data_IF_742854069321
#
_entry.id   IF_742854069321
#
_cell.length_a   1.000
_cell.length_b   1.000
_cell.length_c   1.000
_cell.angle_alpha   90.00
_cell.angle_beta   90.00
_cell.angle_gamma   90.00
#
_symmetry.space_group_name_H-M   'P 1'
#
loop_
_entity.id
_entity.type
_entity.pdbx_description
1 polymer ?
#
# COMPACT_ATOMS: atom_id res chain seq x y z
N UNK A 1 7.50 24.42 -4.16
CA UNK A 1 8.23 23.40 -3.28
C UNK A 1 9.98 23.88 -3.65
N UNK A 2 10.83 24.48 -2.99
CA UNK A 2 12.04 23.86 -2.87
C UNK A 2 12.70 22.62 -3.42
N UNK A 3 12.98 21.62 -4.31
CA UNK A 3 13.56 20.67 -4.51
C UNK A 3 14.81 20.71 -3.48
N UNK A 4 14.91 20.06 -2.12
CA UNK A 4 15.57 20.03 -1.39
C UNK A 4 16.19 18.83 -1.24
N UNK A 5 17.22 17.91 -1.09
CA UNK A 5 17.55 16.21 -1.10
C UNK A 5 16.85 15.76 0.39
N UNK A 6 16.56 16.38 1.13
CA UNK A 6 15.47 16.06 2.31
C UNK A 6 14.39 15.98 1.70
N UNK A 7 13.76 16.01 0.36
CA UNK A 7 12.06 15.98 0.34
C UNK A 7 11.65 14.88 0.12
N UNK A 8 10.71 14.51 0.48
CA UNK A 8 10.05 12.97 0.55
C UNK A 8 9.88 12.94 -1.27
N UNK A 9 10.39 12.11 -1.86
CA UNK A 9 9.18 11.71 -3.24
C UNK A 9 8.13 10.64 -3.10
N UNK A 10 7.11 11.29 -3.52
CA UNK A 10 6.02 11.40 -3.62
C UNK A 10 5.06 9.84 -3.90
N UNK A 11 6.34 9.46 -5.15
CA UNK A 11 5.78 8.05 -5.65
C UNK A 11 7.26 7.82 -6.10
N UNK A 12 7.49 6.56 -6.48
CA UNK A 12 8.81 6.03 -7.38
C UNK A 12 8.16 5.10 -8.28
N UNK A 13 8.88 4.96 -9.94
CA UNK A 13 8.40 4.28 -10.73
C UNK A 13 8.97 2.59 -10.91
N UNK A 14 8.26 2.02 -11.40
CA UNK A 14 8.32 0.34 -11.04
C UNK A 14 9.38 0.13 -11.50
N UNK A 15 10.32 1.00 -12.04
CA UNK A 15 11.54 0.11 -12.72
C UNK A 15 12.53 0.84 -11.48
N UNK A 16 12.54 1.80 -10.64
CA UNK A 16 13.37 2.11 -9.73
C UNK A 16 13.26 1.06 -8.59
N UNK A 17 11.94 0.95 -8.16
CA UNK A 17 11.62 -0.12 -7.21
C UNK A 17 12.17 -1.35 -7.21
N UNK A 18 12.12 -2.25 -8.40
CA UNK A 18 12.58 -3.45 -9.02
C UNK A 18 14.28 -3.33 -8.58
N UNK A 19 14.59 -2.09 -8.68
CA UNK A 19 16.35 -1.89 -8.10
C UNK A 19 16.17 -1.61 -6.58
N UNK A 20 15.45 -2.20 -5.78
CA UNK A 20 15.28 -1.58 -4.31
C UNK A 20 14.95 0.20 -3.79
N UNK A 21 14.79 0.91 -4.54
CA UNK A 21 14.29 1.95 -4.21
C UNK A 21 12.84 1.93 -3.48
N UNK A 22 12.92 2.51 -2.03
CA UNK A 22 11.65 2.15 -1.20
C UNK A 22 10.36 2.99 -1.85
N UNK A 23 9.14 2.98 -1.98
CA UNK A 23 8.10 4.04 -2.26
C UNK A 23 8.29 5.21 -1.96
N UNK A 24 8.42 5.36 -0.59
CA UNK A 24 8.30 7.34 -0.78
C UNK A 24 10.07 7.47 0.48
N UNK A 25 10.71 7.21 -0.06
CA UNK A 25 12.34 7.91 -0.17
C UNK A 25 12.18 8.93 0.29
N UNK A 26 13.62 10.00 0.62
CA UNK A 26 14.09 10.95 0.51
C UNK A 26 15.00 11.11 -0.88
N UNK A 27 14.57 12.59 -0.96
CA UNK A 27 15.71 12.28 -2.61
C UNK A 27 16.98 12.14 -2.52
N UNK A 28 17.41 12.32 -1.28
CA UNK A 28 18.87 12.09 -1.18
C UNK A 28 19.07 9.98 -1.20
N UNK A 29 18.08 10.13 -0.77
CA UNK A 29 18.43 8.00 -0.51
C UNK A 29 18.47 7.48 -1.74
N UNK A 30 17.61 8.22 -2.64
CA UNK A 30 17.13 7.98 -4.15
C UNK A 30 18.82 8.16 -5.13
N UNK A 31 19.35 9.34 -4.66
CA UNK A 31 20.80 9.57 -5.32
C UNK A 31 21.95 8.83 -4.67
N UNK A 32 21.44 8.14 -3.34
CA UNK A 32 22.36 7.56 -2.95
C UNK A 32 22.47 5.85 -3.84
N UNK A 33 20.96 5.34 -3.28
CA UNK A 33 20.79 4.28 -4.18
C UNK A 33 21.37 3.89 -5.68
N UNK A 34 20.91 4.89 -6.24
CA UNK A 34 21.52 4.99 -7.80
C UNK A 34 22.86 4.89 -7.60
N UNK A 35 23.62 5.37 -6.99
CA UNK A 35 25.12 5.67 -7.00
C UNK A 35 25.54 4.08 -6.97
N UNK A 36 24.99 3.71 -5.81
CA UNK A 36 25.64 2.61 -5.27
C UNK A 36 24.96 1.24 -6.25
N UNK A 37 23.88 1.50 -7.06
CA UNK A 37 23.49 0.83 -8.26
C UNK A 37 24.86 0.42 -9.26
N UNK A 38 24.88 1.83 -9.47
CA UNK A 38 25.97 2.21 -11.02
C UNK A 38 27.25 1.51 -10.05
N UNK A 39 27.77 2.20 -9.19
CA UNK A 39 28.49 1.52 -8.65
C UNK A 39 28.79 0.19 -8.91
N UNK A 40 28.18 -0.94 -8.49
CA UNK A 40 27.85 -2.47 -8.74
C UNK A 40 27.83 -2.85 -10.43
N UNK A 41 27.49 -2.05 -10.81
CA UNK A 41 27.54 -2.12 -12.43
C UNK A 41 28.72 -1.67 -12.96
N UNK A 42 29.01 -0.98 -12.68
CA UNK A 42 30.26 -0.43 -13.49
C UNK A 42 31.73 -1.65 -12.99
N UNK A 43 31.58 -2.51 -11.72
CA UNK A 43 32.28 -3.00 -11.61
C UNK A 43 32.50 -4.09 -12.20
N UNK A 44 31.23 -4.93 -12.83
CA UNK A 44 31.11 -6.05 -13.88
C UNK A 44 31.32 -5.81 -15.22
N UNK A 45 31.73 -4.20 -15.26
CA UNK A 45 32.39 -3.67 -16.76
C UNK A 45 33.69 -4.39 -17.23
N UNK A 46 33.78 -5.23 -18.05
CA UNK A 46 35.98 -4.73 -18.55
C UNK A 46 36.32 -3.54 -18.05
N UNK A 47 36.10 -2.54 -18.97
CA UNK A 47 36.33 -1.30 -19.11
C UNK A 47 36.54 -0.42 -17.96
N UNK A 48 35.16 -1.03 -16.67
CA UNK A 48 34.71 0.04 -15.81
C UNK A 48 34.31 1.53 -15.54
N UNK A 49 34.12 1.25 -16.97
CA UNK A 49 33.49 3.14 -17.20
C UNK A 49 32.10 2.67 -18.09
N UNK A 50 31.04 3.51 -17.56
CA UNK A 50 30.21 3.76 -18.63
C UNK A 50 30.11 4.89 -19.79
N UNK A 51 29.87 4.36 -21.24
CA UNK A 51 29.91 5.27 -22.68
C UNK A 51 29.03 6.14 -22.34
N UNK A 52 27.48 5.81 -21.70
CA UNK A 52 26.45 6.87 -22.15
C UNK A 52 25.60 6.45 -20.87
N UNK A 53 24.34 6.94 -20.28
CA UNK A 53 23.54 6.69 -19.61
C UNK A 53 22.14 6.75 -20.03
N UNK A 54 21.08 6.31 -19.15
CA UNK A 54 19.77 5.78 -19.18
C UNK A 54 18.45 6.21 -18.72
N UNK A 55 17.70 6.60 -18.55
CA UNK A 55 16.74 6.57 -17.75
C UNK A 55 15.43 5.03 -18.24
N UNK A 56 15.59 4.86 -19.10
CA UNK A 56 14.76 3.65 -20.08
C UNK A 56 15.07 2.41 -19.38
N UNK A 57 14.72 1.37 -18.31
CA UNK A 57 14.57 0.50 -18.19
C UNK A 57 14.82 -0.71 -19.18
N UNK A 58 14.41 -0.69 -20.44
CA UNK A 58 14.49 -1.85 -21.30
C UNK A 58 16.16 -1.60 -22.16
N UNK A 59 16.86 0.02 -22.14
CA UNK A 59 17.57 -0.04 -22.72
C UNK A 59 18.57 -0.47 -21.56
N UNK A 60 18.42 0.04 -20.12
CA UNK A 60 19.74 -0.51 -19.09
C UNK A 60 19.67 -1.89 -19.53
N UNK A 61 18.66 -2.75 -19.42
CA UNK A 61 18.62 -4.64 -19.70
C UNK A 61 19.45 -4.40 -20.59
N UNK A 62 19.23 -4.33 -21.58
CA UNK A 62 19.70 -5.29 -22.99
C UNK A 62 21.34 -3.98 -23.32
N UNK A 63 21.82 -2.98 -22.70
CA UNK A 63 23.40 -2.76 -22.66
C UNK A 63 23.77 -2.70 -21.18
N UNK A 64 24.47 -3.26 -20.40
CA UNK A 64 24.67 -3.41 -19.37
C UNK A 64 26.11 -2.27 -19.39
N UNK A 65 26.40 -1.61 -20.60
CA UNK A 65 27.74 -0.19 -20.50
C UNK A 65 27.26 0.71 -20.22
N UNK A 66 25.57 0.76 -20.09
CA UNK A 66 24.61 1.77 -20.07
C UNK A 66 24.37 2.55 -18.55
N UNK A 67 24.84 3.72 -18.09
CA UNK A 67 25.03 3.92 -16.60
C UNK A 67 23.47 4.63 -16.24
N UNK A 68 22.69 4.31 -15.02
CA UNK A 68 21.40 4.14 -14.43
C UNK A 68 21.13 5.57 -14.39
N UNK A 69 20.01 6.43 -14.87
CA UNK A 69 19.53 7.37 -14.80
C UNK A 69 18.37 7.97 -14.53
N UNK A 70 17.51 8.68 -13.95
CA UNK A 70 16.48 8.74 -13.42
C UNK A 70 15.67 10.29 -13.95
N UNK A 71 14.62 10.61 -13.88
CA UNK A 71 13.78 11.82 -14.19
C UNK A 71 13.39 12.51 -12.92
N UNK A 72 13.61 13.50 -11.92
CA UNK A 72 12.61 13.78 -10.41
C UNK A 72 11.80 14.61 -11.58
N UNK A 73 10.57 14.08 -11.68
CA UNK A 73 9.45 15.03 -11.69
C UNK A 73 9.10 15.82 -10.78
N UNK A 74 8.44 17.63 -10.93
CA UNK A 74 8.38 18.23 -10.11
C UNK A 74 6.51 17.38 -9.87
N UNK A 75 6.25 18.00 -8.41
CA UNK A 75 4.72 17.46 -7.92
C UNK A 75 3.83 18.86 -8.34
N UNK A 76 3.00 18.69 -8.69
CA UNK A 76 1.77 18.93 -8.99
C UNK A 76 0.70 19.05 -8.40
N UNK A 77 0.59 19.75 -7.22
CA UNK A 77 -0.22 18.85 -6.25
C UNK A 77 -2.16 19.59 -6.09
N UNK A 78 -2.21 20.30 -6.91
CA UNK A 78 -3.43 20.82 -7.52
C UNK A 78 -3.69 20.33 -8.74
N UNK A 79 -2.93 19.71 -9.54
CA UNK A 79 -3.79 18.73 -10.56
C UNK A 79 -3.94 17.38 -9.56
N UNK A 80 -3.51 17.10 -8.79
CA UNK A 80 -3.28 15.33 -7.92
C UNK A 80 -4.84 15.91 -7.33
N UNK A 81 -5.01 16.72 -6.88
CA UNK A 81 -6.06 17.05 -6.22
C UNK A 81 -7.67 16.83 -7.19
N UNK A 82 -7.24 18.20 -8.01
CA UNK A 82 -8.41 18.20 -9.27
C UNK A 82 -9.03 16.41 -10.28
N UNK A 83 -7.68 15.43 -10.36
CA UNK A 83 -8.18 14.19 -10.90
C UNK A 83 -8.58 13.60 -9.60
N UNK A 84 -8.04 13.60 -8.18
CA UNK A 84 -8.44 13.05 -6.95
C UNK A 84 -10.34 13.10 -6.93
N UNK A 85 -10.41 14.29 -7.51
CA UNK A 85 -12.00 14.91 -7.11
C UNK A 85 -13.13 14.39 -8.35
N UNK A 86 -12.27 14.51 -9.36
CA UNK A 86 -13.21 13.83 -10.29
C UNK A 86 -13.19 12.06 -10.36
N UNK A 87 -12.13 11.84 -9.53
CA UNK A 87 -12.37 9.89 -9.43
C UNK A 87 -13.24 9.88 -8.19
N UNK A 88 -14.00 10.70 -7.66
CA UNK A 88 -14.63 10.82 -6.65
C UNK A 88 -16.32 10.82 -6.99
N UNK A 89 -16.20 12.18 -7.90
CA UNK A 89 -16.95 11.86 -9.05
C UNK A 89 -17.62 11.19 -9.45
N UNK A 90 -16.75 9.94 -9.75
CA UNK A 90 -17.00 8.78 -10.31
C UNK A 90 -18.18 8.03 -9.09
N UNK A 91 -17.26 7.67 -7.75
CA UNK A 91 -17.46 7.04 -6.89
C UNK A 91 -19.22 7.22 -6.58
N UNK A 92 -19.56 8.47 -6.59
CA UNK A 92 -21.00 9.40 -6.23
C UNK A 92 -22.05 9.08 -7.48
N UNK A 93 -21.57 8.18 -8.74
CA UNK A 93 -22.51 7.66 -9.37
C UNK A 93 -22.98 6.10 -9.08
N UNK A 94 -22.55 5.79 -7.94
CA UNK A 94 -22.89 4.31 -7.69
C UNK A 94 -23.05 3.89 -5.84
N UNK A 95 -22.09 5.38 -5.48
CA UNK A 95 -22.21 5.47 -4.10
C UNK A 95 -22.82 6.88 -3.64
N UNK A 96 -23.91 6.60 -2.34
CA UNK A 96 -24.05 8.07 -1.91
C UNK A 96 -23.08 8.17 -1.03
N UNK A 97 -22.91 9.59 -0.57
CA UNK A 97 -21.75 10.39 -0.23
C UNK A 97 -20.99 9.78 1.44
N UNK A 98 -22.44 9.54 2.04
CA UNK A 98 -22.44 9.29 3.53
C UNK A 98 -21.36 7.60 3.58
N UNK A 99 -21.49 7.52 2.86
CA UNK A 99 -21.06 5.47 2.38
C UNK A 99 -19.33 5.50 1.97
N UNK A 100 -18.66 6.79 1.76
CA UNK A 100 -17.86 7.03 1.28
C UNK A 100 -16.85 8.12 2.24
N UNK A 101 -15.66 7.48 2.85
CA UNK A 101 -14.91 7.86 3.57
C UNK A 101 -13.31 8.24 2.54
N UNK A 102 -13.04 9.62 2.04
CA UNK A 102 -12.19 9.72 1.56
C UNK A 102 -10.84 9.85 2.66
N UNK A 103 -9.90 8.45 3.15
CA UNK A 103 -8.70 8.43 3.24
C UNK A 103 -7.25 9.23 3.33
N UNK A 104 -7.35 9.08 1.98
CA UNK A 104 -6.23 10.43 1.74
C UNK A 104 -6.74 10.64 0.11
N UNK A 105 -5.85 11.44 -0.70
CA UNK A 105 -5.70 12.04 -2.08
C UNK A 105 -6.35 10.62 -3.21
N UNK A 106 -5.94 9.68 -2.75
CA UNK A 106 -5.58 8.30 -3.40
C UNK A 106 -6.22 7.20 -2.93
N UNK A 107 -7.07 7.29 -2.08
CA UNK A 107 -7.52 6.04 -1.07
C UNK A 107 -8.50 6.36 -0.83
N UNK A 108 -9.74 6.03 -0.79
CA UNK A 108 -11.53 5.59 -0.52
C UNK A 108 -11.75 4.58 0.73
N UNK A 109 -12.31 4.62 1.20
CA UNK A 109 -12.64 3.33 1.54
C UNK A 109 -14.50 4.07 1.48
N UNK A 110 -15.35 2.46 0.70
CA UNK A 110 -16.61 2.72 0.59
C UNK A 110 -17.15 1.50 1.13
N UNK A 111 -18.84 1.99 2.10
CA UNK A 111 -19.21 0.65 1.83
C UNK A 111 -20.57 0.50 0.96
N UNK A 112 -20.55 -0.97 0.85
CA UNK A 112 -21.27 -1.58 -0.55
C UNK A 112 -22.15 -2.56 -0.22
N UNK A 113 -22.18 -2.40 1.40
CA UNK A 113 -22.99 -3.51 2.54
C UNK A 113 -24.93 -3.20 1.34
N UNK A 114 -24.86 -2.15 1.27
CA UNK A 114 -26.41 -1.88 1.24
C UNK A 114 -27.17 -1.63 -0.29
N UNK A 115 -25.92 -1.79 -1.06
CA UNK A 115 -25.56 -2.02 -2.90
C UNK A 115 -25.61 -2.92 -2.99
N UNK A 116 -25.25 -4.33 -2.63
CA UNK A 116 -25.00 -5.14 -3.48
C UNK A 116 -26.76 -5.89 -4.07
N UNK A 117 -26.95 -5.75 -2.52
CA UNK A 117 -28.63 -5.82 -3.63
C UNK A 117 -29.28 -5.32 -4.08
N UNK A 118 -29.21 -3.98 -4.45
CA UNK A 118 -29.69 -2.68 -4.90
C UNK A 118 -29.03 -2.93 -6.10
N UNK A 119 -27.87 -3.32 -6.22
CA UNK A 119 -27.16 -3.78 -7.59
C UNK A 119 -27.30 -5.14 -8.77
N UNK A 120 -27.89 -5.87 -7.71
CA UNK A 120 -27.54 -7.54 -7.50
C UNK A 120 -26.33 -7.92 -7.53
N UNK A 121 -25.51 -7.28 -7.39
CA UNK A 121 -23.74 -7.85 -7.87
C UNK A 121 -23.34 -8.60 -6.17
N UNK A 122 -21.97 -9.03 -6.54
CA UNK A 122 -21.34 -9.39 -5.36
C UNK A 122 -20.51 -8.11 -5.13
N UNK A 123 -19.75 -8.19 -3.96
CA UNK A 123 -18.55 -6.71 -3.97
C UNK A 123 -17.57 -6.62 -4.72
N UNK A 124 -17.21 -7.90 -5.34
CA UNK A 124 -15.98 -8.23 -6.38
C UNK A 124 -16.03 -7.03 -7.51
N UNK A 125 -17.56 -7.89 -7.81
CA UNK A 125 -18.28 -7.45 -9.64
C UNK A 125 -18.65 -5.83 -9.59
N UNK A 126 -19.16 -5.70 -7.97
CA UNK A 126 -19.47 -4.25 -7.85
C UNK A 126 -18.39 -3.41 -7.90
N UNK A 127 -17.38 -3.51 -7.15
CA UNK A 127 -16.01 -2.99 -7.25
C UNK A 127 -14.96 -3.24 -8.25
N UNK A 128 -15.42 -4.21 -9.44
CA UNK A 128 -14.65 -4.54 -11.00
C UNK A 128 -15.23 -3.40 -11.71
N UNK A 129 -17.00 -2.99 -11.16
CA UNK A 129 -17.01 -2.63 -12.18
C UNK A 129 -16.70 -0.60 -11.98
N UNK A 130 -17.10 -0.35 -10.53
CA UNK A 130 -16.20 1.56 -10.12
C UNK A 130 -15.16 1.43 -10.60
N UNK A 131 -14.57 0.65 -10.15
CA UNK A 131 -12.66 0.76 -10.43
C UNK A 131 -12.27 0.74 -12.13
N UNK A 132 -13.67 -0.01 -13.34
CA UNK A 132 -13.39 -0.12 -14.45
C UNK A 132 -13.59 1.46 -14.95
N UNK A 133 -14.66 2.27 -14.49
CA UNK A 133 -15.70 3.19 -15.20
C UNK A 133 -14.28 4.39 -14.59
N UNK A 134 -13.49 4.15 -13.50
CA UNK A 134 -12.56 5.66 -13.31
C UNK A 134 -11.17 5.19 -14.29
N UNK A 135 -11.20 3.37 -15.04
CA UNK A 135 -9.79 3.59 -15.49
C UNK A 135 -10.34 4.19 -16.99
N UNK A 136 -11.74 3.67 -17.70
CA UNK A 136 -12.32 3.85 -18.77
C UNK A 136 -12.42 5.75 -18.70
N UNK A 137 -13.08 6.73 -17.90
CA UNK A 137 -12.68 8.03 -17.64
C UNK A 137 -11.13 8.57 -17.43
N UNK A 138 -10.78 8.09 -16.63
CA UNK A 138 -9.26 8.80 -16.09
C UNK A 138 -7.89 7.79 -17.13
N UNK A 139 -8.27 6.75 -17.10
CA UNK A 139 -7.05 6.19 -17.74
C UNK A 139 -5.96 6.10 -16.62
N UNK A 140 -6.44 5.94 -15.45
CA UNK A 140 -5.80 5.26 -13.98
C UNK A 140 -6.57 4.05 -13.74
N UNK A 141 -5.50 3.02 -13.43
CA UNK A 141 -5.36 1.83 -12.77
C UNK A 141 -5.71 1.95 -11.44
N UNK A 142 -6.88 1.35 -10.85
CA UNK A 142 -7.44 1.17 -9.60
C UNK A 142 -6.80 -0.52 -8.79
N UNK A 143 -6.49 0.08 -7.43
CA UNK A 143 -6.66 -1.41 -6.67
C UNK A 143 -7.65 -1.49 -6.03
N UNK A 144 -8.04 -2.42 -5.72
CA UNK A 144 -9.73 -2.52 -4.37
C UNK A 144 -9.05 -4.12 -3.55
N UNK A 145 -9.20 -3.31 -2.06
CA UNK A 145 -9.67 -4.78 -1.23
C UNK A 145 -10.89 -4.77 -0.52
N UNK A 146 -11.35 -5.84 -0.71
CA UNK A 146 -13.01 -5.84 0.02
C UNK A 146 -12.32 -6.83 1.11
N UNK A 147 -13.19 -6.06 2.08
CA UNK A 147 -13.28 -6.86 3.55
C UNK A 147 -14.14 -6.54 4.52
N UNK A 148 -14.75 -7.38 5.27
CA UNK A 148 -15.91 -7.45 5.98
C UNK A 148 -15.97 -6.22 7.52
N UNK A 149 -14.40 -5.67 7.23
CA UNK A 149 -14.77 -4.43 7.84
C UNK A 149 -13.61 -3.48 7.43
N UNK A 150 -13.40 -2.18 7.58
CA UNK A 150 -11.87 -1.07 6.90
C UNK A 150 -10.64 -1.73 7.18
N UNK A 151 -10.53 -2.43 8.41
CA UNK A 151 -9.05 -2.75 8.74
C UNK A 151 -8.84 -4.28 7.52
N UNK A 152 -9.51 -5.50 7.50
CA UNK A 152 -9.55 -6.22 6.67
C UNK A 152 -9.41 -5.96 4.90
N UNK A 153 -10.72 -5.09 4.38
CA UNK A 153 -10.04 -4.22 3.20
C UNK A 153 -8.94 -3.61 3.04
N UNK A 154 -8.24 -2.62 4.20
CA UNK A 154 -7.31 -2.08 3.98
C UNK A 154 -5.96 -2.88 3.46
N UNK A 155 -6.01 -4.02 4.79
CA UNK A 155 -5.31 -5.83 4.61
C UNK A 155 -5.29 -6.20 3.18
N UNK A 156 -6.43 -5.94 2.66
CA UNK A 156 -6.68 -7.31 1.44
C UNK A 156 -6.01 -6.29 0.68
N UNK A 157 -6.48 -5.04 0.16
CA UNK A 157 -5.83 -4.11 -0.58
C UNK A 157 -4.28 -4.05 -0.65
N UNK A 158 -3.45 -3.38 0.21
CA UNK A 158 -1.87 -3.49 1.04
C UNK A 158 -1.38 -4.69 0.45
N UNK A 159 -1.38 -5.23 1.39
CA UNK A 159 -1.14 -7.20 1.43
C UNK A 159 -0.90 -7.82 0.55
N UNK A 160 -2.15 -7.99 -0.32
CA UNK A 160 -2.76 -9.20 -0.99
C UNK A 160 -2.52 -8.42 -2.28
N UNK A 161 -3.69 -7.72 -2.60
CA UNK A 161 -4.17 -7.03 -4.02
C UNK A 161 -2.85 -6.42 -4.87
N UNK A 162 -2.41 -5.08 -4.09
CA UNK A 162 -0.95 -4.87 -4.73
C UNK A 162 -0.04 -5.46 -4.96
N UNK A 163 0.06 -6.99 -4.45
CA UNK A 163 1.21 -8.01 -4.71
C UNK A 163 0.96 -9.05 -5.73
N UNK A 164 -0.34 -9.11 -6.25
CA UNK A 164 -0.91 -9.62 -7.18
C UNK A 164 -0.80 -9.44 -8.55
N UNK A 165 -0.70 -10.20 -9.79
CA UNK A 165 -0.41 -9.77 -11.23
C UNK A 165 -1.78 -9.48 -11.52
N UNK A 166 -2.28 -8.14 -12.34
CA UNK A 166 -3.73 -7.36 -12.82
C UNK A 166 -4.20 -8.78 -13.32
N UNK A 167 -5.18 -8.27 -13.45
CA UNK A 167 -6.05 -9.20 -14.51
C UNK A 167 -6.02 -8.65 -16.07
N UNK A 168 -7.06 -8.79 -16.93
CA UNK A 168 -7.08 -8.79 -18.22
C UNK A 168 -7.15 -7.30 -18.56
N UNK A 169 -7.93 -6.93 -17.76
CA UNK A 169 -8.23 -5.53 -17.70
C UNK A 169 -7.76 -4.52 -16.67
N UNK A 170 -6.04 -5.14 -16.27
CA UNK A 170 -5.16 -3.96 -15.48
C UNK A 170 -6.21 -4.26 -14.02
N UNK A 171 -6.75 -4.54 -13.53
CA UNK A 171 -7.16 -4.72 -11.91
C UNK A 171 -6.57 -5.50 -11.45
N UNK A 172 -6.21 -4.95 -9.65
CA UNK A 172 -6.00 -6.06 -9.09
C UNK A 172 -6.66 -5.68 -7.63
N UNK A 173 -8.17 -6.92 -7.21
CA UNK A 173 -8.65 -6.97 -6.45
C UNK A 173 -8.75 -7.92 -5.10
N UNK A 174 -8.95 -7.69 -3.85
CA UNK A 174 -8.36 -9.28 -3.06
C UNK A 174 -9.54 -8.61 -2.13
N UNK A 175 -10.05 -10.21 -1.84
CA UNK A 175 -11.16 -10.16 -0.69
C UNK A 175 -10.14 -11.19 0.27
N UNK A 176 -10.56 -10.38 2.13
CA UNK A 176 -10.86 -10.91 3.08
C UNK A 176 -11.76 -10.38 3.52
N UNK A 177 -12.04 -11.70 4.41
CA UNK A 177 -12.35 -12.30 5.83
C UNK A 177 -11.90 -12.31 7.44
N UNK A 178 -12.22 -12.60 8.37
CA UNK A 178 -11.72 -12.69 9.71
C UNK A 178 -11.27 -13.96 9.26
N UNK A 179 -11.39 -15.12 8.58
CA UNK A 179 -11.25 -16.00 8.65
C UNK A 179 -9.90 -16.70 7.79
N UNK A 180 -9.86 -16.09 6.56
CA UNK A 180 -9.09 -15.61 5.61
C UNK A 180 -7.82 -14.91 5.84
N UNK A 181 -8.34 -13.70 6.60
CA UNK A 181 -7.35 -12.97 7.15
C UNK A 181 -6.62 -14.04 8.17
N UNK A 182 -7.05 -14.69 8.83
CA UNK A 182 -6.21 -15.78 9.91
C UNK A 182 -5.55 -16.95 9.40
N UNK A 183 -6.16 -17.20 8.05
CA UNK A 183 -5.47 -18.04 7.31
C UNK A 183 -4.43 -18.13 6.64
N UNK A 184 -4.91 -16.78 6.15
CA UNK A 184 -3.05 -16.35 5.04
C UNK A 184 -2.71 -14.98 5.56
N UNK A 185 -2.82 -14.00 6.72
CA UNK A 185 -2.19 -13.14 7.02
C UNK A 185 -1.54 -13.45 8.32
N UNK A 186 -1.75 -14.11 9.18
CA UNK A 186 -1.30 -14.70 10.82
C UNK A 186 -0.21 -14.65 10.80
N UNK A 187 0.69 -15.40 9.49
CA UNK A 187 2.21 -15.28 9.55
C UNK A 187 3.01 -14.93 8.93
N UNK A 188 2.21 -13.63 8.15
CA UNK A 188 2.61 -12.74 7.31
C UNK A 188 3.90 -12.05 8.15
N UNK A 189 5.16 -11.88 7.47
CA UNK A 189 6.16 -10.97 8.14
C UNK A 189 6.80 -9.92 6.69
N UNK A 190 6.79 -9.09 6.72
CA UNK A 190 7.19 -8.11 8.27
C UNK A 190 6.14 -7.99 8.84
N UNK A 191 5.55 -7.63 10.12
CA UNK A 191 4.32 -7.32 10.90
C UNK A 191 4.00 -5.36 10.51
N UNK A 192 5.53 -4.84 10.12
CA UNK A 192 5.23 -3.43 9.85
C UNK A 192 4.33 -3.31 8.63
N UNK A 193 4.14 -4.02 7.89
CA UNK A 193 3.49 -4.09 6.41
C UNK A 193 1.99 -3.72 6.66
N UNK A 194 1.59 -4.30 7.64
CA UNK A 194 -0.04 -4.19 8.71
C UNK A 194 -0.29 -2.37 8.74
N UNK A 195 -1.89 -2.39 8.76
CA UNK A 195 -2.26 -0.99 8.76
C UNK A 195 -1.84 -0.54 9.99
N UNK A 196 -1.50 0.78 9.97
CA UNK A 196 -1.45 1.02 11.62
C UNK A 196 -0.15 0.53 12.53
N UNK A 197 0.34 -0.89 12.30
CA UNK A 197 1.86 -0.92 12.30
C UNK A 197 2.82 -0.29 12.25
N UNK A 198 3.80 0.88 13.10
CA UNK A 198 4.36 1.56 12.34
C UNK A 198 5.97 1.08 12.80
N UNK A 199 7.29 1.37 12.92
CA UNK A 199 8.52 0.90 13.00
C UNK A 199 8.59 1.42 14.60
N UNK A 200 8.16 2.23 15.05
CA UNK A 200 8.02 2.34 16.92
C UNK A 200 6.89 0.71 17.34
N UNK A 201 5.84 0.14 16.97
CA UNK A 201 5.28 -0.93 17.11
C UNK A 201 5.80 -1.79 16.85
N UNK A 202 6.75 -1.77 16.27
CA UNK A 202 7.63 -3.21 15.64
C UNK A 202 8.44 -3.45 16.48
N UNK A 203 9.39 -2.47 16.34
CA UNK A 203 10.24 -3.19 17.47
C UNK A 203 9.80 -3.66 18.90
N UNK A 204 9.05 -2.82 19.62
CA UNK A 204 8.69 -2.98 20.89
C UNK A 204 8.16 -4.43 21.02
N UNK A 205 6.94 -4.81 19.77
CA UNK A 205 6.13 -6.07 19.51
C UNK A 205 8.14 -7.19 19.27
N UNK A 206 8.63 -7.10 18.62
CA UNK A 206 9.93 -7.30 18.45
C UNK A 206 10.79 -7.92 19.71
N UNK A 207 11.07 -6.82 20.39
CA UNK A 207 11.90 -6.98 21.70
C UNK A 207 10.49 -7.75 22.90
N UNK A 208 9.58 -7.72 22.37
CA UNK A 208 8.40 -8.58 23.60
C UNK A 208 8.57 -10.09 22.97
N UNK A 209 9.26 -10.63 21.51
CA UNK A 209 8.85 -11.74 20.94
C UNK A 209 8.23 -11.59 20.19
N UNK A 210 7.34 -10.98 19.81
CA UNK A 210 6.08 -10.98 18.78
C UNK A 210 6.42 -10.57 17.44
N UNK A 211 6.43 -11.31 16.01
CA UNK A 211 6.93 -11.00 14.86
C UNK A 211 5.77 -10.89 14.06
N UNK A 212 4.56 -11.61 14.16
CA UNK A 212 3.27 -12.12 13.31
C UNK A 212 2.32 -11.28 13.93
N UNK A 213 1.19 -10.67 13.11
CA UNK A 213 -0.18 -10.77 13.56
C UNK A 213 -0.58 -11.93 14.47
N UNK A 214 -0.71 -13.34 13.77
CA UNK A 214 -0.93 -14.62 15.05
C UNK A 214 -0.43 -14.29 16.24
N UNK A 215 0.76 -14.24 16.51
CA UNK A 215 1.78 -14.04 17.38
C UNK A 215 0.97 -13.23 19.01
N UNK A 216 0.41 -11.60 18.00
CA UNK A 216 -0.08 -11.13 18.44
C UNK A 216 -1.67 -11.44 19.43
N UNK A 217 -2.35 -12.03 18.39
CA UNK A 217 -3.70 -12.64 18.54
C UNK A 217 -3.48 -14.03 19.71
N UNK A 218 -2.69 -14.94 19.75
CA UNK A 218 -2.62 -15.55 20.32
C UNK A 218 -1.63 -15.69 21.66
N UNK A 219 -1.09 -14.51 22.20
CA UNK A 219 -0.61 -14.05 22.83
C UNK A 219 -2.01 -13.22 23.89
N UNK A 220 -2.88 -12.56 23.33
CA UNK A 220 -3.84 -11.93 23.85
C UNK A 220 -4.55 -12.86 24.55
N UNK A 221 -4.69 -13.86 24.21
CA UNK A 221 -5.77 -15.05 25.36
C UNK A 221 -5.33 -15.37 26.49
N UNK A 222 -3.97 -14.82 26.93
CA UNK A 222 -3.69 -15.01 28.70
C UNK A 222 -3.49 -13.60 28.97
N UNK A 223 -4.00 -13.63 30.26
CA UNK A 223 -4.21 -12.61 31.14
C UNK A 223 -2.69 -11.40 31.25
N UNK A 224 -2.07 -12.47 31.01
CA UNK A 224 -0.63 -11.85 31.41
C UNK A 224 0.06 -11.40 29.86
N UNK A 225 -0.17 -11.55 28.53
CA UNK A 225 -0.30 -11.38 27.43
C UNK A 225 -0.76 -9.92 27.11
N UNK A 226 -2.19 -9.97 27.52
CA UNK A 226 -2.79 -8.82 27.49
C UNK A 226 -2.24 -7.78 28.38
N UNK A 227 -2.32 -8.08 29.44
CA UNK A 227 -1.66 -6.95 30.68
C UNK A 227 -0.30 -6.33 29.88
N UNK A 228 0.39 -7.39 29.36
CA UNK A 228 2.02 -6.76 28.80
C UNK A 228 1.83 -5.81 27.76
N UNK A 229 0.61 -6.17 26.86
CA UNK A 229 0.76 -5.47 25.45
C UNK A 229 -0.63 -4.08 25.89
N UNK A 230 -1.00 -3.67 27.12
CA UNK A 230 -1.58 -2.54 27.20
C UNK A 230 0.17 -2.12 28.30
N UNK A 231 0.29 -2.93 28.67
CA UNK A 231 2.32 -2.06 29.62
C UNK A 231 2.65 -1.44 28.26
N UNK A 232 2.58 -2.23 27.30
CA UNK A 232 3.45 -1.63 26.01
C UNK A 232 2.96 -0.33 25.29
N UNK A 233 1.51 -0.47 25.03
CA UNK A 233 0.95 0.35 23.77
C UNK A 233 -0.30 1.19 24.49
N UNK A 234 -0.64 1.10 25.99
CA UNK A 234 -1.35 1.81 26.38
C UNK A 234 -2.69 1.34 26.15
N UNK A 235 -3.74 1.90 25.77
CA UNK A 235 -5.05 2.07 25.00
C UNK A 235 -4.91 1.62 23.71
N UNK A 236 -4.14 2.27 22.97
CA UNK A 236 -3.86 1.12 21.93
C UNK A 236 -4.15 -0.19 21.79
N UNK A 237 -3.81 -1.02 22.84
CA UNK A 237 -3.45 -2.19 22.85
C UNK A 237 -4.88 -2.83 22.39
N UNK A 238 -5.37 -2.59 22.89
CA UNK A 238 -7.21 -2.83 22.43
C UNK A 238 -7.18 -2.52 20.76
N UNK A 239 -7.28 -1.42 20.24
CA UNK A 239 -6.88 -1.74 18.42
C UNK A 239 -6.13 -2.58 17.68
N UNK A 240 -4.83 -2.74 18.04
CA UNK A 240 -3.56 -4.03 18.10
C UNK A 240 -4.11 -5.21 18.44
N UNK A 241 -4.83 -5.88 19.16
CA UNK A 241 -5.61 -6.96 19.45
C UNK A 241 -6.61 -7.07 18.39
N UNK A 242 -7.63 -6.44 18.18
CA UNK A 242 -9.06 -6.21 17.37
C UNK A 242 -8.57 -6.17 15.77
N UNK A 243 -7.36 -5.73 15.42
CA UNK A 243 -6.58 -5.92 14.09
C UNK A 243 -5.89 -7.51 14.29
N UNK A 244 -5.18 -7.79 15.20
CA UNK A 244 -4.98 -9.26 15.57
C UNK A 244 -5.84 -10.17 14.87
N UNK A 245 -6.80 -9.82 15.52
CA UNK A 245 -8.07 -10.62 15.32
C UNK A 245 -8.84 -10.48 13.75
N UNK A 246 -8.42 -9.35 13.06
CA UNK A 246 -9.12 -9.16 12.04
C UNK A 246 -10.33 -8.34 12.18
N UNK A 247 -10.64 -7.86 13.55
CA UNK A 247 -11.43 -7.05 13.76
C UNK A 247 -11.32 -5.34 13.62
N UNK A 248 -12.21 -4.58 13.48
CA UNK A 248 -12.19 -3.12 13.48
C UNK A 248 -13.57 -2.56 13.79
N UNK A 249 -14.12 -2.29 15.13
CA UNK A 249 -14.81 -1.64 15.60
C UNK A 249 -15.08 -0.49 15.18
N UNK A 250 -14.46 0.55 14.64
CA UNK A 250 -14.99 2.07 13.53
C UNK A 250 -15.58 1.48 12.49
N UNK A 251 -16.68 2.18 11.89
CA UNK A 251 -17.30 2.12 11.18
C UNK A 251 -17.31 3.59 9.83
N UNK A 252 -17.78 3.40 8.52
CA UNK A 252 -17.49 4.84 7.88
C UNK A 252 -18.40 5.76 8.44
N UNK A 253 -19.51 5.50 9.21
CA UNK A 253 -20.15 6.51 10.03
C UNK A 253 -19.44 7.20 11.51
N UNK A 254 -18.10 6.25 11.50
CA UNK A 254 -17.76 7.21 12.52
C UNK A 254 -16.37 7.63 12.48
N UNK A 255 -16.52 7.83 10.91
CA UNK A 255 -15.05 8.99 10.63
C UNK A 255 -15.33 10.12 9.80
#
# INVERSE_FOLDING_TARGET
>A
ASRTDKTICLAISPALKSFGVSGRPRLFEVKQKVRDINYDRRMKLPAKAFWDKTYDIRELEADPTLELDYIVAPPRMMRYMEVSASIYDIYLKYIAPEDIHVYSIDEAFIDLTTYLDFYKMNARDLASKIIGDVFETTGITATAGIGTNMYLAKVAMDNVAKKMPADEKGMRIAELDEMSYRYEMWEHEPIKDFWRVGSGYTRKLHAAGLYTMGDIARYSLSRQGEDRLYKLFGVNAELLIDHAWGWEPCTIADV
#
